data_IF_766163809483
#
_entry.id   IF_766163809483
#
_cell.length_a   1.000
_cell.length_b   1.000
_cell.length_c   1.000
_cell.angle_alpha   90.00
_cell.angle_beta   90.00
_cell.angle_gamma   90.00
#
_symmetry.space_group_name_H-M   'P 1'
#
loop_
_entity.id
_entity.type
_entity.pdbx_description
1 polymer ?
#
# COMPACT_ATOMS: atom_id res chain seq x y z
N UNK A 1 -5.69 -34.72 -6.53
CA UNK A 1 -5.77 -32.86 -6.95
C UNK A 1 -5.35 -32.30 -5.28
N UNK A 2 -4.52 -31.96 -5.70
CA UNK A 2 -3.69 -31.10 -4.24
C UNK A 2 -3.40 -29.72 -4.55
N UNK A 3 -4.68 -28.92 -4.29
CA UNK A 3 -4.22 -27.33 -4.44
C UNK A 3 -3.45 -26.92 -2.84
N UNK A 4 -2.20 -26.48 -3.93
CA UNK A 4 -0.94 -26.36 -2.58
C UNK A 4 -1.47 -24.56 -2.17
N UNK A 5 -1.72 -24.39 -1.40
CA UNK A 5 -2.16 -22.74 -0.96
C UNK A 5 -1.15 -22.16 -1.76
N UNK A 6 -1.65 -20.81 -2.56
CA UNK A 6 -0.43 -19.81 -3.06
C UNK A 6 0.48 -19.62 -2.17
N UNK A 7 2.09 -19.57 -2.51
CA UNK A 7 3.00 -19.35 -1.07
C UNK A 7 2.91 -17.32 -1.28
N UNK A 8 2.45 -16.87 -0.30
CA UNK A 8 2.71 -15.29 -0.29
C UNK A 8 3.43 -14.78 -1.01
N UNK A 9 3.02 -14.03 -1.79
CA UNK A 9 3.82 -13.25 -3.11
C UNK A 9 5.44 -12.68 -2.60
N UNK A 10 6.35 -13.46 -3.23
CA UNK A 10 7.21 -13.25 -2.79
C UNK A 10 7.95 -11.62 -3.04
N UNK A 11 8.62 -10.70 -1.78
CA UNK A 11 8.74 -9.48 -2.14
C UNK A 11 9.41 -9.18 -3.18
N UNK A 12 10.08 -10.32 -3.80
CA UNK A 12 10.93 -9.45 -5.32
C UNK A 12 9.81 -9.35 -6.46
N UNK A 13 9.05 -10.25 -6.27
CA UNK A 13 7.85 -9.68 -7.49
C UNK A 13 7.35 -8.07 -7.15
N UNK A 14 6.88 -7.76 -5.27
CA UNK A 14 6.40 -6.40 -5.68
C UNK A 14 7.39 -5.51 -5.64
N UNK A 15 8.52 -5.86 -6.13
CA UNK A 15 10.02 -5.18 -6.85
C UNK A 15 9.43 -4.97 -8.30
N UNK A 16 9.24 -5.76 -8.87
CA UNK A 16 9.09 -5.12 -9.90
C UNK A 16 7.78 -4.32 -10.34
N UNK A 17 6.97 -4.37 -9.56
CA UNK A 17 5.97 -3.70 -10.12
C UNK A 17 6.32 -2.24 -8.86
N UNK A 18 6.76 -2.03 -8.28
CA UNK A 18 6.59 -0.90 -7.66
C UNK A 18 7.68 0.05 -8.45
N UNK A 19 7.15 0.92 -8.95
CA UNK A 19 7.86 2.01 -9.34
C UNK A 19 8.36 3.09 -8.96
N UNK A 20 9.51 3.20 -8.61
CA UNK A 20 9.89 4.72 -8.19
C UNK A 20 9.97 5.95 -9.04
N UNK A 21 8.79 6.47 -8.88
CA UNK A 21 8.24 7.94 -9.45
C UNK A 21 9.57 9.33 -9.62
N UNK A 22 9.66 9.36 -8.28
CA UNK A 22 10.83 10.37 -7.54
C UNK A 22 11.40 10.01 -6.36
N UNK A 23 12.76 10.45 -6.65
CA UNK A 23 13.70 10.42 -5.40
C UNK A 23 13.39 11.45 -4.13
N UNK A 24 13.06 12.79 -4.25
CA UNK A 24 12.35 13.34 -3.50
C UNK A 24 11.15 14.33 -4.17
N UNK A 25 9.86 13.46 -3.43
CA UNK A 25 8.68 13.79 -3.78
C UNK A 25 7.96 14.50 -3.00
N UNK A 26 6.64 14.72 -2.54
CA UNK A 26 6.10 16.00 -2.15
C UNK A 26 6.33 15.86 -0.26
N UNK A 27 6.82 14.74 0.07
CA UNK A 27 7.02 14.37 1.42
C UNK A 27 8.91 14.54 1.72
N UNK A 28 9.77 15.03 1.02
CA UNK A 28 10.95 15.16 0.82
C UNK A 28 11.58 13.70 1.13
N UNK A 29 10.96 12.79 0.47
CA UNK A 29 11.19 11.38 0.45
C UNK A 29 10.76 10.64 -0.95
N UNK A 30 11.05 9.62 -1.55
CA UNK A 30 10.92 9.03 -2.75
C UNK A 30 9.71 8.70 -2.68
N UNK A 31 8.97 8.70 -3.85
CA UNK A 31 7.84 8.36 -4.20
C UNK A 31 7.66 7.33 -4.97
N UNK A 32 6.44 6.50 -5.00
CA UNK A 32 6.24 5.53 -5.78
C UNK A 32 4.66 4.98 -6.68
N UNK A 33 4.76 4.68 -7.83
CA UNK A 33 3.45 4.36 -7.99
C UNK A 33 3.31 2.68 -8.18
N UNK A 34 2.26 2.41 -7.83
CA UNK A 34 1.51 0.97 -7.25
C UNK A 34 0.16 0.48 -8.17
N UNK A 35 0.15 -0.26 -8.56
CA UNK A 35 -0.84 -0.53 -9.00
C UNK A 35 -2.34 0.86 -9.18
N UNK A 36 -1.62 1.76 -9.83
CA UNK A 36 -2.67 2.53 -9.87
C UNK A 36 -2.45 3.84 -8.28
N UNK A 37 -1.90 3.65 -7.36
CA UNK A 37 -1.92 4.18 -6.25
C UNK A 37 -0.66 4.80 -6.28
N UNK A 38 -0.76 6.27 -6.17
CA UNK A 38 0.61 6.63 -5.85
C UNK A 38 0.77 6.54 -3.98
N UNK A 39 2.22 6.28 -3.93
CA UNK A 39 2.88 6.46 -2.26
C UNK A 39 3.74 6.95 -2.12
N UNK A 40 3.86 8.12 -1.45
CA UNK A 40 4.41 9.38 -1.22
C UNK A 40 4.90 9.12 0.13
N UNK A 41 6.34 9.01 0.45
CA UNK A 41 7.41 9.06 1.54
C UNK A 41 8.03 10.05 1.93
N UNK A 42 7.95 10.09 3.35
CA UNK A 42 8.99 10.67 4.31
C UNK A 42 10.00 10.49 4.09
N UNK A 43 11.24 11.48 4.34
CA UNK A 43 12.38 10.97 4.59
C UNK A 43 13.00 9.97 5.03
N UNK A 44 13.60 8.96 4.54
CA UNK A 44 13.93 7.24 5.30
C UNK A 44 12.84 6.61 4.92
N UNK A 45 11.89 6.70 4.37
CA UNK A 45 11.06 5.74 3.84
C UNK A 45 10.42 5.09 4.71
N UNK A 46 10.20 5.45 6.17
CA UNK A 46 9.56 4.66 7.29
C UNK A 46 8.00 5.42 7.40
N UNK A 47 7.92 6.05 6.61
CA UNK A 47 6.27 6.79 6.74
C UNK A 47 6.15 7.22 5.48
N UNK A 48 4.87 6.60 5.30
CA UNK A 48 4.73 7.07 3.67
C UNK A 48 2.82 7.14 3.82
N UNK A 49 2.66 8.41 2.71
CA UNK A 49 0.92 8.72 2.21
C UNK A 49 0.81 7.40 1.35
N UNK A 50 -0.37 6.97 1.08
CA UNK A 50 -1.45 6.50 0.18
C UNK A 50 -2.07 7.72 -0.60
N UNK A 51 -2.19 7.61 -1.92
CA UNK A 51 -2.77 8.16 -2.40
C UNK A 51 -3.66 7.40 -3.69
N UNK A 52 -4.48 6.89 -3.03
CA UNK A 52 -5.39 6.18 -4.24
C UNK A 52 -7.07 6.88 -4.38
N UNK A 53 -7.45 7.11 -5.19
CA UNK A 53 -9.13 7.38 -5.38
C UNK A 53 -9.50 6.49 -4.83
N UNK A 54 -10.87 6.55 -4.36
CA UNK A 54 -12.20 5.34 -3.60
C UNK A 54 -11.17 4.46 -2.86
N UNK A 55 -10.18 4.30 -1.98
CA UNK A 55 -9.18 3.48 -1.18
C UNK A 55 -9.69 4.79 -0.01
N UNK A 56 -10.42 3.77 0.90
CA UNK A 56 -10.47 4.40 3.00
C UNK A 56 -9.57 5.02 3.67
N UNK A 57 -8.41 4.69 3.05
CA UNK A 57 -6.78 5.21 3.24
C UNK A 57 -6.28 6.59 2.46
N UNK A 58 -7.00 6.54 1.74
CA UNK A 58 -6.67 7.62 0.60
C UNK A 58 -6.24 8.68 1.33
N UNK A 59 -5.33 9.64 1.38
CA UNK A 59 -4.16 11.03 2.06
C UNK A 59 -3.95 10.39 3.87
N UNK A 60 -3.55 9.16 4.15
CA UNK A 60 -3.84 8.89 5.87
C UNK A 60 -1.98 8.39 5.01
N UNK A 61 -1.31 8.79 6.32
CA UNK A 61 0.51 8.05 6.25
C UNK A 61 0.51 7.41 7.60
N UNK A 62 1.36 6.12 6.91
CA UNK A 62 1.18 5.15 7.87
C UNK A 62 2.34 3.86 7.17
N UNK A 63 3.08 3.62 8.33
CA UNK A 63 3.97 2.52 7.65
C UNK A 63 5.12 3.03 6.53
N UNK A 64 5.51 1.95 6.30
CA UNK A 64 6.84 2.07 5.04
C UNK A 64 5.50 1.64 3.86
N UNK A 65 6.52 1.57 2.74
CA UNK A 65 5.98 1.08 1.10
C UNK A 65 6.02 -0.45 1.20
N UNK A 66 6.23 -1.24 1.77
CA UNK A 66 6.21 -2.46 1.91
C UNK A 66 5.07 -2.70 2.89
N UNK A 67 4.27 -2.05 3.51
CA UNK A 67 3.36 -2.11 4.26
C UNK A 67 1.71 -1.49 3.62
N UNK A 68 2.18 -0.72 2.40
CA UNK A 68 1.14 0.11 2.27
C UNK A 68 0.64 -1.09 0.74
N UNK A 69 1.72 -1.61 -0.14
CA UNK A 69 1.34 -2.28 -1.13
C UNK A 69 0.44 -3.51 -0.69
N UNK A 70 0.57 -3.79 0.37
CA UNK A 70 -0.95 -5.62 0.24
C UNK A 70 -1.82 -4.70 0.81
N UNK A 71 -1.83 -3.42 0.80
CA UNK A 71 -3.29 -2.99 1.38
C UNK A 71 -4.01 -2.30 -0.18
N UNK A 72 -3.13 -1.79 -1.15
CA UNK A 72 -3.54 -1.66 -2.41
C UNK A 72 -4.36 -2.77 -3.20
N UNK A 73 -3.22 -4.10 -2.52
CA UNK A 73 -3.70 -5.24 -3.48
C UNK A 73 -4.51 -5.99 -3.34
N UNK A 74 -5.19 -5.81 -1.55
CA UNK A 74 -6.46 -5.81 -0.91
C UNK A 74 -7.82 -5.42 -1.56
N UNK A 75 -7.14 -3.96 -1.68
CA UNK A 75 -8.23 -3.32 -2.30
C UNK A 75 -8.80 -2.80 -3.76
N UNK A 76 -7.81 -3.39 -4.75
CA UNK A 76 -7.95 -3.54 -6.22
C UNK A 76 -8.59 -5.01 -6.35
N UNK A 77 -8.11 -5.76 -5.57
CA UNK A 77 -8.31 -7.09 -5.16
C UNK A 77 -9.79 -7.54 -4.95
N UNK A 78 -9.98 -7.53 -4.01
CA UNK A 78 -11.20 -7.53 -3.32
C UNK A 78 -12.00 -6.42 -2.71
N UNK A 79 -11.52 -4.64 -3.46
CA UNK A 79 -12.51 -3.75 -2.45
C UNK A 79 -12.62 -4.11 -1.44
N UNK A 80 -11.62 -4.38 -0.40
CA UNK A 80 -11.64 -4.54 1.32
C UNK A 80 -10.30 -4.15 1.73
N UNK A 81 -10.58 -3.75 3.02
CA UNK A 81 -9.50 -3.52 4.14
C UNK A 81 -9.44 -4.81 4.79
N UNK A 82 -7.67 -4.55 5.35
CA UNK A 82 -7.99 -5.89 6.37
C UNK A 82 -8.41 -6.12 7.36
N UNK A 83 -8.49 -7.34 7.93
CA UNK A 83 -9.55 -7.64 8.65
C UNK A 83 -9.65 -6.64 9.93
N UNK A 84 -8.49 -6.41 10.66
CA UNK A 84 -8.51 -5.64 11.89
C UNK A 84 -8.37 -3.98 11.81
N UNK A 85 -8.34 -3.77 10.62
CA UNK A 85 -8.74 -2.41 10.09
C UNK A 85 -10.00 -2.07 9.36
N UNK A 86 -10.99 -3.44 9.25
CA UNK A 86 -12.68 -2.99 9.29
C UNK A 86 -13.52 -2.91 10.34
N UNK A 87 -12.79 -3.18 11.60
CA UNK A 87 -13.22 -3.06 12.75
C UNK A 87 -13.48 -1.46 13.67
N UNK A 88 -14.01 -0.56 13.08
CA UNK A 88 -14.82 0.65 13.96
C UNK A 88 -15.98 1.05 13.92
N UNK A 89 -16.61 0.13 14.65
CA UNK A 89 -17.57 0.73 14.69
C UNK A 89 -17.48 2.16 16.06
N UNK A 90 -17.42 3.23 15.51
CA UNK A 90 -17.58 4.18 16.30
C UNK A 90 -19.12 4.54 16.84
N UNK A 91 -19.40 4.02 17.62
CA UNK A 91 -20.75 4.65 18.50
C UNK A 91 -20.32 5.85 19.11
N UNK A 92 -21.06 6.64 18.84
CA UNK A 92 -22.01 7.54 19.74
C UNK A 92 -23.08 8.33 19.05
#
# INVERSE_FOLDING_TARGET
MSLLPEPPLQPEKLHSLLEQTAADGPLSGPSYAYRGATIDCHKGGHVCRLMMPDHPLHGRGFGSVGTITPLVDLWVDERQLPKYMRVVPKVR
#
